data_IF_165889954219
#
_entry.id   IF_165889954219
#
_cell.length_a   1.000
_cell.length_b   1.000
_cell.length_c   1.000
_cell.angle_alpha   90.00
_cell.angle_beta   90.00
_cell.angle_gamma   90.00
#
_symmetry.space_group_name_H-M   'P 1'
#
loop_
_entity.id
_entity.type
_entity.pdbx_description
1 polymer ?
#
# COMPACT_ATOMS: atom_id res chain seq x y z
N UNK A 1 -0.38 -16.43 22.40
CA UNK A 1 -0.79 -17.44 21.84
C UNK A 1 -1.25 -16.71 20.17
N UNK A 2 -0.67 -17.11 19.11
CA UNK A 2 -1.06 -16.49 17.93
C UNK A 2 -1.57 -16.95 16.85
N UNK A 3 -2.14 -16.68 15.92
CA UNK A 3 -2.66 -17.01 15.08
C UNK A 3 -2.84 -17.13 13.44
N UNK A 4 -2.21 -17.46 12.60
CA UNK A 4 -2.72 -17.33 11.03
C UNK A 4 -3.65 -17.62 11.29
N UNK A 5 -4.03 -16.63 10.13
CA UNK A 5 -5.37 -16.85 9.44
C UNK A 5 -5.18 -17.60 7.60
N UNK A 6 -5.56 -18.33 7.70
CA UNK A 6 -5.65 -19.19 5.89
C UNK A 6 -6.81 -18.95 5.23
N UNK A 7 -7.22 -17.62 5.29
CA UNK A 7 -8.00 -17.28 4.61
C UNK A 7 -7.81 -16.29 3.41
N UNK A 8 -8.17 -16.10 2.52
CA UNK A 8 -7.65 -15.14 1.54
C UNK A 8 -8.03 -13.65 1.64
N UNK A 9 -7.20 -13.12 1.67
CA UNK A 9 -7.36 -11.34 2.21
C UNK A 9 -7.12 -10.75 0.94
N UNK A 10 -7.76 -9.96 0.42
CA UNK A 10 -7.28 -9.49 -1.43
C UNK A 10 -7.20 -7.99 -1.15
N UNK A 11 -7.38 -7.26 0.20
CA UNK A 11 -7.57 -6.05 0.49
C UNK A 11 -7.85 -5.87 2.09
N UNK A 12 -7.57 -4.33 2.12
CA UNK A 12 -8.17 -3.62 3.84
C UNK A 12 -9.52 -3.48 3.65
N UNK A 13 -10.33 -3.76 2.87
CA UNK A 13 -11.28 -4.10 2.98
C UNK A 13 -12.14 -5.46 3.42
N UNK A 14 -11.07 -6.80 2.86
CA UNK A 14 -12.02 -7.57 3.72
C UNK A 14 -10.62 -8.17 5.04
N UNK A 15 -10.53 -7.07 5.90
CA UNK A 15 -9.98 -7.39 7.36
C UNK A 15 -10.57 -8.67 8.10
N UNK A 16 -10.15 -9.79 8.29
CA UNK A 16 -10.80 -10.73 8.83
C UNK A 16 -10.75 -10.62 10.70
N UNK A 17 -11.92 -9.64 10.66
CA UNK A 17 -11.97 -9.33 12.11
C UNK A 17 -12.96 -9.94 12.98
N UNK A 18 -13.84 -10.22 12.32
CA UNK A 18 -15.21 -11.33 13.05
C UNK A 18 -14.39 -12.60 13.06
N UNK A 19 -13.52 -13.09 12.22
CA UNK A 19 -12.83 -14.57 13.02
C UNK A 19 -12.09 -14.28 13.89
N UNK A 20 -11.03 -12.81 13.73
CA UNK A 20 -10.07 -12.95 14.85
C UNK A 20 -11.19 -12.74 16.17
N UNK A 21 -12.11 -11.82 16.42
CA UNK A 21 -12.93 -11.96 17.58
C UNK A 21 -13.61 -13.44 17.91
N UNK A 22 -13.91 -14.00 17.05
CA UNK A 22 -14.83 -15.12 17.59
C UNK A 22 -13.41 -16.66 18.38
N UNK A 23 -12.49 -15.95 17.59
CA UNK A 23 -11.41 -16.91 18.01
C UNK A 23 -10.57 -16.50 19.48
N UNK A 24 -11.51 -15.36 20.04
CA UNK A 24 -10.94 -14.40 21.33
C UNK A 24 -9.74 -13.88 21.17
N UNK A 25 -9.15 -13.46 20.13
CA UNK A 25 -8.02 -12.64 19.49
C UNK A 25 -8.18 -10.78 20.49
N UNK A 26 -7.00 -10.74 20.92
CA UNK A 26 -6.87 -9.26 21.96
C UNK A 26 -6.63 -8.29 20.71
N UNK A 27 -5.93 -8.41 19.47
CA UNK A 27 -4.96 -8.13 18.33
C UNK A 27 -5.13 -8.82 17.27
N UNK A 28 -5.05 -8.10 16.15
CA UNK A 28 -5.03 -8.55 14.70
C UNK A 28 -3.95 -7.34 14.03
N UNK A 29 -3.18 -7.81 13.39
CA UNK A 29 -2.36 -7.63 12.53
C UNK A 29 -2.25 -7.79 10.78
N UNK A 30 -2.74 -6.71 10.27
CA UNK A 30 -2.88 -6.78 8.67
C UNK A 30 -1.75 -6.04 7.94
N UNK A 31 -1.25 -7.00 7.07
CA UNK A 31 -0.27 -6.71 6.14
C UNK A 31 -0.18 -6.17 4.67
N UNK A 32 0.44 -5.29 4.29
CA UNK A 32 0.75 -4.80 2.63
C UNK A 32 -0.78 -4.09 2.02
N UNK A 33 -1.51 -3.68 2.96
CA UNK A 33 -2.46 -2.59 2.54
C UNK A 33 -2.50 -1.42 3.35
N UNK A 34 -3.32 -0.27 2.28
CA UNK A 34 -3.53 0.68 2.97
C UNK A 34 -5.26 1.05 3.78
N UNK A 35 -4.88 1.48 5.22
CA UNK A 35 -6.04 1.65 6.07
C UNK A 35 -7.41 2.09 5.28
N UNK A 36 -8.22 0.77 5.25
CA UNK A 36 -9.69 0.97 4.42
C UNK A 36 -10.46 1.29 5.43
N UNK A 37 -10.37 0.55 6.10
CA UNK A 37 -11.37 0.20 7.45
C UNK A 37 -11.14 0.86 8.77
N UNK A 38 -11.84 1.63 9.45
CA UNK A 38 -11.62 2.46 10.75
C UNK A 38 -11.03 1.68 11.66
N UNK A 39 -10.01 1.84 12.13
CA UNK A 39 -9.39 1.13 13.32
C UNK A 39 -10.44 0.82 14.58
N UNK A 40 -11.03 2.31 15.04
CA UNK A 40 -11.71 2.15 15.93
C UNK A 40 -13.56 1.12 15.89
N UNK A 41 -13.74 1.28 14.32
CA UNK A 41 -15.12 0.18 14.34
C UNK A 41 -14.78 -1.09 14.35
N UNK A 42 -13.59 -1.62 14.84
CA UNK A 42 -13.26 -3.52 14.90
C UNK A 42 -13.72 -3.54 16.68
N UNK A 43 -14.74 -3.19 17.12
CA UNK A 43 -15.33 -3.34 18.45
C UNK A 43 -15.17 -4.33 19.26
N UNK A 44 -14.18 -3.45 19.63
CA UNK A 44 -12.92 -3.67 21.02
C UNK A 44 -11.80 -5.15 20.48
N UNK A 45 -11.47 -5.21 19.20
CA UNK A 45 -10.49 -5.72 19.07
C UNK A 45 -9.37 -4.40 18.27
N UNK A 46 -8.27 -4.74 18.86
CA UNK A 46 -7.01 -3.34 18.48
C UNK A 46 -6.92 -4.28 17.61
N UNK A 47 -6.47 -3.06 16.47
CA UNK A 47 -5.67 -3.55 15.14
C UNK A 47 -4.05 -3.00 14.58
N UNK A 48 -3.53 -3.21 14.19
CA UNK A 48 -2.24 -2.73 13.44
C UNK A 48 -1.82 -3.14 11.88
N UNK A 49 -1.84 -2.52 10.85
CA UNK A 49 -1.89 -1.90 10.05
C UNK A 49 -0.59 -2.46 9.35
N UNK A 50 0.68 -3.23 8.70
CA UNK A 50 1.86 -2.74 8.15
C UNK A 50 1.95 -2.68 7.26
N UNK A 51 2.07 -1.56 6.64
CA UNK A 51 2.97 -1.37 5.20
C UNK A 51 3.80 -1.95 5.10
N UNK A 52 3.28 -2.64 3.88
CA UNK A 52 4.87 -2.51 3.00
C UNK A 52 5.31 -2.09 1.94
N UNK A 53 6.55 -1.94 1.78
CA UNK A 53 7.51 -0.92 1.09
C UNK A 53 8.11 -2.15 -0.07
N UNK A 54 7.21 -1.97 -1.52
CA UNK A 54 8.03 -3.15 -2.26
C UNK A 54 9.01 -2.18 -3.26
N UNK A 55 10.06 -2.64 -3.07
CA UNK A 55 11.70 -2.01 -3.94
C UNK A 55 11.66 -2.40 -5.37
N UNK A 56 11.26 -1.44 -5.85
CA UNK A 56 12.04 -1.83 -7.38
C UNK A 56 12.35 0.03 -8.29
N UNK A 57 12.82 -0.72 -9.28
CA UNK A 57 14.26 -0.21 -9.41
C UNK A 57 13.47 1.30 -10.20
N UNK A 58 13.86 2.34 -9.58
CA UNK A 58 13.17 3.63 -9.49
C UNK A 58 14.03 4.41 -10.73
N UNK A 59 14.92 4.37 -10.84
CA UNK A 59 16.10 5.00 -12.01
C UNK A 59 15.56 4.26 -13.50
N UNK A 60 15.28 3.07 -13.56
CA UNK A 60 14.44 1.94 -14.98
C UNK A 60 13.69 2.83 -15.16
N UNK A 61 12.69 3.23 -14.03
CA UNK A 61 11.32 3.67 -14.10
C UNK A 61 11.47 5.08 -14.38
N UNK A 62 12.19 5.92 -14.21
CA UNK A 62 12.58 7.18 -14.71
C UNK A 62 12.81 7.08 -16.09
N UNK A 63 14.05 6.30 -16.34
CA UNK A 63 14.16 6.27 -18.19
C UNK A 63 13.52 5.86 -18.60
N UNK A 64 12.49 5.02 -18.33
CA UNK A 64 11.04 4.56 -18.98
C UNK A 64 10.66 5.35 -19.53
N UNK A 65 10.14 6.63 -18.44
CA UNK A 65 9.32 7.80 -18.33
C UNK A 65 9.60 8.53 -19.71
N UNK A 66 11.21 8.91 -19.64
CA UNK A 66 12.05 10.20 -20.45
C UNK A 66 11.85 9.60 -21.67
N UNK A 67 12.30 7.91 -22.32
CA UNK A 67 12.07 7.16 -23.85
C UNK A 67 10.39 7.44 -23.99
N UNK A 68 9.56 7.42 -23.34
CA UNK A 68 8.30 7.05 -23.83
C UNK A 68 7.44 8.71 -24.19
N UNK A 69 8.35 9.39 -23.38
CA UNK A 69 7.23 10.53 -23.26
C UNK A 69 8.27 12.04 -23.61
N UNK A 70 8.18 12.61 -24.34
CA UNK A 70 8.85 13.76 -24.72
C UNK A 70 8.64 15.16 -23.83
N UNK A 71 9.58 15.80 -23.34
CA UNK A 71 9.72 16.77 -22.40
C UNK A 71 8.43 17.77 -22.66
N UNK A 72 7.76 18.25 -21.54
CA UNK A 72 7.02 19.04 -21.28
C UNK A 72 5.87 18.37 -21.21
N UNK A 73 5.14 17.53 -21.70
CA UNK A 73 4.22 16.49 -21.89
C UNK A 73 3.35 16.38 -19.90
N UNK A 74 2.27 16.84 -19.91
CA UNK A 74 0.93 16.33 -18.69
C UNK A 74 1.45 15.28 -18.41
N UNK A 75 2.28 14.75 -17.24
CA UNK A 75 1.89 13.21 -16.68
C UNK A 75 1.17 13.32 -15.48
N UNK A 76 0.29 12.19 -15.39
CA UNK A 76 -0.46 11.93 -13.46
C UNK A 76 0.34 10.94 -13.40
N UNK A 77 1.11 10.35 -12.28
CA UNK A 77 1.69 9.45 -11.61
C UNK A 77 0.99 9.04 -10.53
N UNK A 78 0.51 7.56 -10.55
CA UNK A 78 -0.36 6.74 -9.60
C UNK A 78 0.17 5.68 -9.42
N UNK A 79 -0.01 5.19 -7.97
CA UNK A 79 0.59 3.65 -7.67
C UNK A 79 -0.42 3.00 -6.60
N UNK A 80 0.01 1.68 -6.49
CA UNK A 80 -0.91 1.30 -4.76
C UNK A 80 0.44 1.79 -3.75
N UNK A 81 -0.23 1.59 -2.47
CA UNK A 81 0.19 2.07 -1.13
C UNK A 81 1.73 1.29 -1.13
N UNK A 82 2.14 -0.07 -1.90
CA UNK A 82 2.94 -0.52 -1.32
C UNK A 82 4.41 -0.34 -2.41
N UNK A 83 3.87 1.14 -3.46
CA UNK A 83 4.81 1.42 -4.52
C UNK A 83 5.26 3.10 -4.61
N UNK A 84 4.21 3.54 -3.33
CA UNK A 84 4.14 4.91 -3.05
C UNK A 84 5.68 5.53 -2.74
N UNK A 85 6.10 4.94 -1.84
CA UNK A 85 7.79 5.60 -1.87
C UNK A 85 8.84 6.05 -3.63
N UNK A 86 8.76 4.85 -4.23
CA UNK A 86 9.42 4.85 -5.45
C UNK A 86 8.39 5.75 -6.45
N UNK A 87 7.12 6.07 -6.44
CA UNK A 87 6.50 6.68 -7.00
C UNK A 87 6.68 8.47 -6.59
N UNK A 88 6.80 8.37 -5.54
CA UNK A 88 7.03 9.94 -4.83
C UNK A 88 8.83 10.26 -5.13
N UNK A 89 9.64 9.20 -5.38
CA UNK A 89 11.37 9.68 -6.01
C UNK A 89 11.60 9.74 -7.47
N UNK A 90 10.30 8.75 -8.09
CA UNK A 90 10.77 9.32 -9.52
C UNK A 90 9.50 10.47 -9.86
N UNK A 91 8.42 10.96 -8.94
CA UNK A 91 7.67 12.45 -9.47
C UNK A 91 8.80 13.14 -9.13
N UNK A 92 9.49 13.49 -7.73
CA UNK A 92 10.24 14.54 -7.90
C UNK A 92 11.72 14.54 -8.98
N UNK A 93 12.01 13.35 -9.22
CA UNK A 93 13.05 13.79 -10.65
C UNK A 93 12.82 13.90 -11.44
N UNK A 94 11.34 13.64 -12.26
CA UNK A 94 10.80 13.77 -13.30
C UNK A 94 9.99 15.43 -13.52
N UNK A 95 9.99 16.29 -12.55
CA UNK A 95 9.22 17.04 -12.41
C UNK A 95 9.89 18.20 -13.00
N UNK A 96 11.42 18.68 -13.44
CA UNK A 96 12.00 19.54 -13.79
C UNK A 96 11.55 19.13 -15.42
N UNK A 97 11.30 18.11 -16.30
CA UNK A 97 10.90 17.67 -17.38
C UNK A 97 9.57 17.49 -17.59
N UNK A 98 8.75 17.48 -16.75
CA UNK A 98 7.42 17.12 -17.08
C UNK A 98 6.61 18.26 -15.93
N UNK A 99 5.70 18.75 -16.90
CA UNK A 99 5.22 19.90 -15.63
C UNK A 99 3.31 19.71 -16.19
#
# INVERSE_FOLDING_TARGET
RHVVMGDVTYGACCVDDFTARALGADFLVHYGHSCLIPIDSAQGLKMLYVFVDIKIDTDHLIQTVRFNFPAGAKLALVSTVQFVSALQAASRELQPDYH
#
